data_IF_771491471539
#
_entry.id   IF_771491471539
#
_cell.length_a   1.000
_cell.length_b   1.000
_cell.length_c   1.000
_cell.angle_alpha   90.00
_cell.angle_beta   90.00
_cell.angle_gamma   90.00
#
_symmetry.space_group_name_H-M   'P 1'
#
loop_
_entity.id
_entity.type
_entity.pdbx_description
1 polymer ?
#
# COMPACT_ATOMS: atom_id res chain seq x y z
N UNK A 1 -1.25 -11.06 19.73
CA UNK A 1 -3.14 -11.93 19.54
C UNK A 1 -2.95 -11.54 18.22
N UNK A 2 -3.11 -13.20 17.86
CA UNK A 2 -3.18 -12.68 15.74
C UNK A 2 -4.20 -12.36 15.91
N UNK A 3 -4.50 -11.41 14.72
CA UNK A 3 -5.37 -10.56 14.25
C UNK A 3 -6.94 -11.57 13.20
N UNK A 4 -7.76 -11.83 13.26
CA UNK A 4 -8.52 -12.64 13.27
C UNK A 4 -9.02 -12.20 11.90
N UNK A 5 -8.45 -13.36 10.50
CA UNK A 5 -8.93 -13.03 9.39
C UNK A 5 -9.71 -11.95 8.46
N UNK A 6 -9.83 -11.55 7.88
CA UNK A 6 -10.51 -10.18 7.35
C UNK A 6 -11.85 -11.32 6.97
N UNK A 7 -12.86 -10.27 7.32
CA UNK A 7 -14.21 -10.86 6.63
C UNK A 7 -14.17 -10.74 5.12
N UNK A 8 -14.74 -11.78 4.62
CA UNK A 8 -14.48 -12.05 2.81
C UNK A 8 -15.41 -11.08 2.36
N UNK A 9 -15.23 -10.59 0.94
CA UNK A 9 -16.23 -9.61 0.64
C UNK A 9 -17.26 -10.24 0.43
N UNK A 10 -17.80 -11.09 -0.38
CA UNK A 10 -19.46 -11.85 -0.45
C UNK A 10 -20.04 -11.89 0.97
N UNK A 11 -19.55 -11.90 2.20
CA UNK A 11 -20.56 -11.88 3.49
C UNK A 11 -20.51 -10.16 3.94
N UNK A 12 -19.27 -9.70 3.50
CA UNK A 12 -19.68 -8.23 4.30
C UNK A 12 -21.27 -7.35 3.09
N UNK A 13 -21.21 -8.13 1.89
CA UNK A 13 -22.27 -7.37 1.30
C UNK A 13 -23.92 -8.23 2.18
N UNK A 14 -23.71 -9.26 2.36
CA UNK A 14 -24.55 -10.02 3.21
C UNK A 14 -25.30 -9.35 4.27
N UNK A 15 -24.23 -8.89 5.08
CA UNK A 15 -23.90 -7.67 6.61
C UNK A 15 -24.78 -6.64 5.96
N UNK A 16 -24.51 -6.16 4.61
CA UNK A 16 -24.91 -4.77 4.16
C UNK A 16 -26.34 -5.15 3.73
N UNK A 17 -26.92 -5.79 3.19
CA UNK A 17 -28.35 -6.03 2.25
C UNK A 17 -28.76 -6.35 3.57
N UNK A 18 -28.76 -7.19 4.87
CA UNK A 18 -29.50 -7.40 6.03
C UNK A 18 -29.69 -6.57 6.90
N UNK A 19 -29.15 -5.23 6.80
CA UNK A 19 -29.28 -4.18 7.42
C UNK A 19 -30.01 -3.38 7.04
N UNK A 20 -29.90 -3.31 5.39
CA UNK A 20 -30.60 -2.18 4.72
C UNK A 20 -32.25 -2.73 4.86
N UNK A 21 -32.40 -4.13 4.74
CA UNK A 21 -33.90 -4.91 5.13
C UNK A 21 -34.31 -4.52 6.52
N UNK A 22 -33.54 -3.77 7.51
CA UNK A 22 -34.13 -3.32 8.64
C UNK A 22 -33.85 -4.48 10.01
N UNK A 23 -32.76 -5.33 9.50
CA UNK A 23 -32.18 -6.00 10.36
C UNK A 23 -31.12 -4.95 11.79
N UNK A 24 -31.38 -5.53 13.04
CA UNK A 24 -30.98 -4.73 13.85
C UNK A 24 -28.60 -5.27 13.69
N UNK A 25 -28.64 -4.49 14.35
CA UNK A 25 -26.94 -4.95 13.96
C UNK A 25 -26.36 -5.99 14.83
N UNK A 26 -27.38 -6.45 15.81
CA UNK A 26 -27.35 -7.27 17.06
C UNK A 26 -27.79 -8.82 15.89
N UNK A 27 -28.33 -8.89 15.77
CA UNK A 27 -29.17 -9.78 14.88
C UNK A 27 -28.27 -10.56 13.54
N UNK A 28 -28.04 -9.13 12.60
CA UNK A 28 -27.17 -9.97 11.45
C UNK A 28 -25.67 -10.12 12.18
N UNK A 29 -25.12 -9.43 13.33
CA UNK A 29 -24.40 -9.84 14.02
C UNK A 29 -24.34 -11.45 14.23
N UNK A 30 -25.06 -12.25 14.74
CA UNK A 30 -25.86 -13.41 14.97
C UNK A 30 -25.58 -14.04 13.83
N UNK A 31 -27.07 -14.05 12.96
CA UNK A 31 -27.12 -14.71 11.62
C UNK A 31 -25.52 -14.79 10.79
N UNK A 32 -24.42 -13.94 10.88
CA UNK A 32 -23.71 -14.27 10.31
C UNK A 32 -22.03 -14.53 10.78
N UNK A 33 -22.12 -14.74 12.25
CA UNK A 33 -20.78 -14.98 13.30
C UNK A 33 -20.43 -14.07 13.27
N UNK A 34 -20.17 -13.12 13.19
CA UNK A 34 -19.48 -11.56 13.14
C UNK A 34 -19.99 -10.65 14.75
N UNK A 35 -18.48 -10.40 15.10
CA UNK A 35 -18.68 -9.39 15.94
C UNK A 35 -19.48 -8.05 15.51
N UNK A 36 -20.51 -7.48 16.22
CA UNK A 36 -21.41 -6.13 16.58
C UNK A 36 -20.72 -4.92 15.94
N UNK A 37 -19.47 -4.98 16.79
CA UNK A 37 -18.20 -3.54 16.35
C UNK A 37 -18.08 -3.73 14.39
N UNK A 38 -17.99 -4.79 13.87
CA UNK A 38 -17.30 -4.84 12.88
C UNK A 38 -18.82 -5.04 12.16
N UNK A 39 -20.33 -5.17 12.20
CA UNK A 39 -20.87 -4.57 11.48
C UNK A 39 -21.26 -3.40 11.65
N UNK A 40 -21.05 -2.71 12.86
CA UNK A 40 -20.76 -0.99 12.51
C UNK A 40 -19.73 -0.20 11.56
N UNK A 41 -18.77 -1.08 12.11
CA UNK A 41 -17.48 -0.49 10.90
C UNK A 41 -17.77 -0.48 9.50
N UNK A 42 -18.16 -2.03 9.08
CA UNK A 42 -18.75 -2.37 8.07
C UNK A 42 -20.10 -1.20 7.70
N UNK A 43 -21.36 -0.53 7.98
CA UNK A 43 -22.28 -0.09 7.79
C UNK A 43 -20.96 1.85 8.04
N UNK A 44 -20.55 1.83 8.67
CA UNK A 44 -19.96 3.11 8.45
C UNK A 44 -19.03 3.30 7.30
N UNK A 45 -17.94 2.55 7.10
CA UNK A 45 -17.31 2.38 5.96
C UNK A 45 -17.92 2.40 4.36
N UNK A 46 -19.01 2.12 4.21
CA UNK A 46 -20.26 1.84 3.67
C UNK A 46 -20.95 3.05 3.26
N UNK A 47 -21.02 4.06 4.27
CA UNK A 47 -22.04 5.32 4.49
C UNK A 47 -20.87 5.74 3.97
N UNK A 48 -19.34 6.31 4.21
CA UNK A 48 -18.61 6.90 3.46
C UNK A 48 -17.95 6.55 2.14
N UNK A 49 -17.71 5.46 1.60
CA UNK A 49 -16.85 4.87 0.51
C UNK A 49 -18.07 4.49 -0.66
N UNK A 50 -19.59 4.40 -0.26
CA UNK A 50 -20.15 3.29 -0.98
C UNK A 50 -19.42 2.17 -1.39
N UNK A 51 -18.67 1.38 -0.45
CA UNK A 51 -17.63 0.46 -1.11
C UNK A 51 -17.79 -0.44 -0.07
N UNK A 52 -17.82 -1.88 0.07
CA UNK A 52 -17.54 -2.90 0.92
C UNK A 52 -16.16 -3.88 0.60
N UNK A 53 -15.47 -3.25 -0.27
CA UNK A 53 -13.89 -3.75 -0.72
C UNK A 53 -13.42 -3.17 0.57
N UNK A 54 -12.06 -4.07 1.00
CA UNK A 54 -11.12 -4.28 1.33
C UNK A 54 -10.30 -2.70 0.98
N UNK A 55 -10.01 -1.92 1.72
CA UNK A 55 -9.31 -0.92 1.25
C UNK A 55 -7.92 -1.25 1.32
N UNK A 56 -6.84 -1.19 -0.10
CA UNK A 56 -5.43 -1.74 0.18
C UNK A 56 -4.86 -0.73 1.28
N UNK A 57 -3.99 -1.56 1.89
CA UNK A 57 -2.86 -0.56 2.76
C UNK A 57 -2.41 0.18 1.76
N UNK A 58 -2.31 1.77 2.64
CA UNK A 58 -1.07 2.97 2.14
C UNK A 58 0.40 2.11 2.28
N UNK A 59 0.78 1.99 1.09
CA UNK A 59 2.12 1.47 0.87
C UNK A 59 3.08 2.47 1.35
N UNK A 60 3.69 2.51 2.62
CA UNK A 60 4.97 3.29 3.36
C UNK A 60 5.53 4.32 2.17
N UNK A 61 5.51 5.50 2.09
CA UNK A 61 5.77 6.24 1.07
C UNK A 61 7.20 6.21 1.27
N UNK A 62 8.20 6.09 -0.43
CA UNK A 62 9.19 5.84 -0.82
C UNK A 62 9.90 6.80 -0.62
N UNK A 63 11.46 6.71 -0.48
CA UNK A 63 12.16 7.41 0.03
C UNK A 63 12.60 8.51 -1.41
N UNK A 64 12.58 7.60 -2.37
CA UNK A 64 12.80 8.39 -3.69
C UNK A 64 11.31 8.75 -4.54
N UNK A 65 11.41 9.83 -5.19
CA UNK A 65 10.66 10.32 -6.38
C UNK A 65 10.87 9.67 -7.73
N UNK A 66 9.72 9.43 -8.54
CA UNK A 66 9.66 9.04 -10.12
C UNK A 66 10.83 9.73 -11.10
N UNK A 67 11.00 10.81 -11.22
CA UNK A 67 11.63 11.54 -11.56
C UNK A 67 13.17 11.04 -10.60
N UNK A 68 13.52 11.03 -9.70
CA UNK A 68 15.01 10.99 -9.31
C UNK A 68 15.77 9.61 -9.66
N UNK A 69 14.57 9.01 -9.50
CA UNK A 69 14.86 6.85 -9.93
C UNK A 69 15.35 7.25 -11.31
N UNK A 70 14.17 8.02 -11.80
CA UNK A 70 14.62 7.99 -13.95
C UNK A 70 16.22 8.72 -13.73
N UNK A 71 16.65 9.56 -12.82
CA UNK A 71 17.54 10.36 -13.39
C UNK A 71 18.84 9.19 -13.00
N UNK A 72 18.70 8.61 -11.71
CA UNK A 72 19.06 7.13 -11.90
C UNK A 72 19.50 6.07 -12.58
N UNK A 73 18.83 6.09 -13.23
CA UNK A 73 18.77 5.18 -14.17
C UNK A 73 19.51 5.76 -15.30
N UNK A 74 19.32 6.93 -15.80
CA UNK A 74 20.26 8.14 -17.29
C UNK A 74 21.82 7.73 -16.57
N UNK A 75 21.91 8.23 -15.51
CA UNK A 75 23.28 8.28 -15.25
C UNK A 75 23.97 7.33 -15.43
N UNK A 76 23.20 5.47 -14.65
CA UNK A 76 23.95 4.79 -14.91
C UNK A 76 24.17 4.33 -16.25
N UNK A 77 23.23 4.46 -17.37
CA UNK A 77 23.33 4.26 -18.60
C UNK A 77 24.33 5.23 -19.31
N UNK A 78 24.41 6.29 -18.86
CA UNK A 78 25.38 7.35 -19.37
C UNK A 78 26.98 6.54 -19.28
N UNK A 79 27.13 6.42 -18.32
CA UNK A 79 28.07 5.63 -17.61
C UNK A 79 27.90 4.30 -17.31
N UNK A 80 28.46 3.36 -17.40
CA UNK A 80 28.09 1.94 -17.04
C UNK A 80 29.22 1.76 -15.82
N UNK A 81 30.45 2.28 -16.12
CA UNK A 81 31.14 2.06 -14.88
C UNK A 81 31.07 2.86 -13.68
N UNK A 82 29.45 3.59 -13.60
CA UNK A 82 29.58 4.27 -11.91
C UNK A 82 29.37 3.42 -11.00
N UNK A 83 29.46 3.60 -9.76
CA UNK A 83 29.20 2.69 -8.86
C UNK A 83 27.88 2.95 -7.95
N UNK A 84 27.18 2.41 -7.40
CA UNK A 84 26.03 2.89 -6.80
C UNK A 84 26.41 3.82 -5.82
N UNK A 85 27.47 4.01 -5.39
CA UNK A 85 28.42 4.95 -4.01
C UNK A 85 28.38 6.45 -4.79
N UNK A 86 29.23 5.97 -6.54
CA UNK A 86 29.25 7.93 -7.04
C UNK A 86 28.08 8.20 -7.67
N UNK A 87 27.02 7.30 -7.87
CA UNK A 87 26.00 7.54 -8.23
C UNK A 87 24.89 7.98 -6.61
N UNK A 88 25.14 7.48 -5.46
CA UNK A 88 24.79 8.37 -4.28
C UNK A 88 25.05 10.16 -4.33
N UNK A 89 26.62 9.84 -3.95
CA UNK A 89 27.28 11.00 -4.23
C UNK A 89 26.61 12.53 -5.04
N UNK A 90 26.59 11.92 -6.09
CA UNK A 90 25.99 12.68 -7.27
C UNK A 90 24.65 13.26 -6.96
N UNK A 91 23.52 11.86 -6.80
CA UNK A 91 22.14 12.06 -6.66
C UNK A 91 21.90 13.45 -4.90
N UNK A 92 22.93 13.01 -3.83
CA UNK A 92 22.89 13.69 -2.85
C UNK A 92 23.35 15.31 -3.25
N UNK A 93 24.19 15.56 -4.70
CA UNK A 93 24.75 17.24 -4.64
C UNK A 93 23.57 17.63 -5.32
N UNK A 94 22.74 16.95 -6.35
CA UNK A 94 22.09 17.46 -7.00
C UNK A 94 20.16 17.66 -6.37
N UNK A 95 20.13 16.92 -5.59
CA UNK A 95 18.84 16.67 -5.33
C UNK A 95 18.67 16.89 -3.86
N UNK A 96 19.57 16.92 -3.09
CA UNK A 96 19.42 16.53 -1.01
C UNK A 96 19.09 15.37 -0.85
N UNK A 97 19.60 14.48 -1.66
CA UNK A 97 19.03 13.12 -1.49
C UNK A 97 19.91 12.13 -0.06
N UNK A 98 19.01 11.69 0.27
CA UNK A 98 19.87 11.22 1.86
C UNK A 98 19.18 9.63 1.75
N UNK A 99 19.58 8.96 0.95
CA UNK A 99 19.32 7.24 0.62
C UNK A 99 20.60 6.44 0.97
N UNK A 100 20.06 5.05 1.51
CA UNK A 100 21.09 3.89 1.32
C UNK A 100 21.65 3.73 -0.11
N UNK A 101 23.07 3.00 0.08
CA UNK A 101 23.45 2.31 -1.31
C UNK A 101 22.62 1.48 -1.60
N UNK A 102 22.17 0.67 -0.47
CA UNK A 102 21.35 -0.35 -0.99
C UNK A 102 19.88 0.02 -1.18
N UNK A 103 19.28 1.00 -1.35
CA UNK A 103 18.41 1.87 -2.16
C UNK A 103 18.21 2.00 -3.39
N UNK A 104 19.13 2.45 -3.58
CA UNK A 104 20.12 2.36 -5.12
C UNK A 104 20.19 1.61 -6.31
N UNK A 105 20.79 0.55 -5.15
CA UNK A 105 21.17 -0.60 -6.06
C UNK A 105 19.98 -1.35 -6.01
N UNK A 106 18.70 -1.09 -5.49
CA UNK A 106 17.33 -1.78 -5.31
C UNK A 106 16.70 -1.00 -6.67
N UNK A 107 17.08 0.16 -7.00
CA UNK A 107 16.07 0.95 -7.60
C UNK A 107 17.32 0.61 -9.30
N UNK A 108 18.32 0.62 -9.36
CA UNK A 108 18.98 -0.29 -10.64
C UNK A 108 18.40 -1.83 -11.07
N UNK A 109 18.46 -2.68 -10.07
CA UNK A 109 18.08 -3.94 -10.50
C UNK A 109 16.49 -3.67 -10.78
N UNK A 110 15.76 -2.66 -10.61
CA UNK A 110 14.09 -2.70 -10.64
C UNK A 110 13.88 -1.71 -12.17
N UNK A 111 14.90 -1.32 -12.62
CA UNK A 111 15.31 -0.77 -13.80
C UNK A 111 15.90 -2.06 -14.89
N UNK A 112 16.54 -3.30 -14.22
CA UNK A 112 17.74 -4.29 -15.13
C UNK A 112 18.87 -3.81 -15.65
N UNK A 113 19.31 -2.94 -14.29
CA UNK A 113 20.53 -2.39 -14.39
C UNK A 113 21.62 -2.62 -13.09
N UNK A 114 23.21 -3.07 -13.40
CA UNK A 114 23.88 -3.58 -12.29
C UNK A 114 24.62 -1.84 -12.19
N UNK A 115 24.46 -2.15 -10.25
CA UNK A 115 25.45 -0.80 -9.87
C UNK A 115 25.34 -1.02 -8.18
#
# INVERSE_FOLDING_TARGET
>A
MGSKKCISSPVKKLILRSVQNGNSFRKTAQLYGVGKSAVGQIMKRFKLTRSTKNQNQSERSRKTMRYQDKKLVILSKENPCLTAVDLNVQMRRFYGMNCSISTIKRRLCHANLFG
#
